data_IF_394677531473
#
_entry.id   IF_394677531473
#
_cell.length_a   1.000
_cell.length_b   1.000
_cell.length_c   1.000
_cell.angle_alpha   90.00
_cell.angle_beta   90.00
_cell.angle_gamma   90.00
#
_symmetry.space_group_name_H-M   'P 1'
#
loop_
_entity.id
_entity.type
_entity.pdbx_description
1 polymer ?
#
# COMPACT_ATOMS: atom_id res chain seq x y z
N UNK A 1 2.17 -2.36 -2.39
CA UNK A 1 2.86 -1.07 -2.03
C UNK A 1 4.41 -2.29 -1.92
N UNK A 2 4.89 -1.69 -3.64
CA UNK A 2 6.46 -2.22 -3.41
C UNK A 2 7.62 -1.02 -3.47
N UNK A 3 8.65 -1.53 -2.45
CA UNK A 3 9.36 -1.13 -1.86
C UNK A 3 10.67 -0.40 -2.77
N UNK A 4 11.21 -1.29 -3.31
CA UNK A 4 12.50 -0.91 -4.18
C UNK A 4 13.72 -1.68 -3.64
N UNK A 5 13.92 -2.67 -3.11
CA UNK A 5 15.22 -2.98 -2.61
C UNK A 5 16.10 -3.66 -2.78
N UNK A 6 17.23 -3.81 -3.02
CA UNK A 6 17.85 -4.35 -3.67
C UNK A 6 18.58 -5.79 -3.36
N UNK A 7 19.29 -6.11 -2.02
CA UNK A 7 18.96 -7.30 -1.53
C UNK A 7 17.96 -8.06 -0.83
N UNK A 8 17.50 -7.09 -0.41
CA UNK A 8 16.31 -7.36 0.26
C UNK A 8 14.71 -6.71 -0.37
N UNK A 9 13.57 -7.17 -0.65
CA UNK A 9 12.48 -6.72 -1.46
C UNK A 9 11.45 -6.86 -0.29
N UNK A 10 10.61 -5.66 -0.36
CA UNK A 10 9.48 -6.54 0.51
C UNK A 10 8.19 -5.92 -0.57
N UNK A 11 7.07 -6.54 -0.84
CA UNK A 11 6.02 -6.30 -1.08
C UNK A 11 4.78 -6.25 -0.09
N UNK A 12 4.79 -5.26 0.34
CA UNK A 12 3.19 -4.94 2.07
C UNK A 12 1.79 -4.68 0.49
N UNK A 13 1.01 -6.08 1.54
CA UNK A 13 0.08 -6.23 0.75
C UNK A 13 -1.11 -5.72 1.53
N UNK A 14 -2.03 -5.60 0.45
CA UNK A 14 -3.73 -4.75 1.05
C UNK A 14 -4.17 -6.07 0.21
N UNK A 15 -6.04 -6.31 1.14
CA UNK A 15 -6.95 -6.59 0.51
C UNK A 15 -7.84 -5.88 1.45
N UNK A 16 -8.45 -5.33 0.19
CA UNK A 16 -9.55 -4.03 0.57
C UNK A 16 -11.17 -4.26 1.57
N UNK A 17 -11.55 -5.87 2.11
CA UNK A 17 -11.84 -6.00 2.60
C UNK A 17 -11.62 -6.49 4.19
N UNK A 18 -10.15 -6.40 4.20
CA UNK A 18 -9.56 -6.93 5.91
C UNK A 18 -9.44 -5.76 6.91
N UNK A 19 -10.70 -5.48 7.91
CA UNK A 19 -11.01 -5.13 8.59
C UNK A 19 -11.02 -5.42 10.36
N UNK A 20 -10.94 -4.43 11.19
CA UNK A 20 -10.97 -5.24 12.48
C UNK A 20 -12.69 -5.17 12.66
N UNK A 21 -13.37 -5.42 13.88
CA UNK A 21 -14.56 -5.72 14.27
C UNK A 21 -15.48 -6.58 13.67
N UNK A 22 -16.71 -5.97 14.28
CA UNK A 22 -17.77 -7.13 13.66
C UNK A 22 -18.98 -6.00 13.95
N UNK A 23 -20.34 -6.92 12.45
CA UNK A 23 -21.28 -5.43 12.68
C UNK A 23 -22.04 -5.77 13.82
N UNK A 24 -22.24 -4.13 14.36
CA UNK A 24 -22.92 -3.81 16.06
C UNK A 24 -23.81 -3.01 15.60
N UNK A 25 -24.31 -2.41 17.01
CA UNK A 25 -25.03 -1.29 17.42
C UNK A 25 -24.35 -0.04 17.99
N UNK A 26 -23.80 0.59 16.76
CA UNK A 26 -23.11 1.76 17.18
C UNK A 26 -24.21 3.05 17.44
N UNK A 27 -25.71 2.83 17.68
CA UNK A 27 -26.11 3.92 18.39
C UNK A 27 -26.00 4.02 19.19
N UNK A 28 -25.24 5.78 19.75
CA UNK A 28 -25.10 6.39 21.39
C UNK A 28 -26.41 6.28 22.01
N UNK A 29 -27.26 5.34 22.89
CA UNK A 29 -28.51 6.23 23.78
C UNK A 29 -28.63 6.83 24.32
N UNK A 30 -27.68 7.44 24.77
CA UNK A 30 -27.27 8.83 25.37
C UNK A 30 -27.79 10.01 24.60
N UNK A 31 -27.44 10.14 23.17
CA UNK A 31 -27.65 11.00 21.86
C UNK A 31 -28.65 11.94 22.42
N UNK A 32 -29.84 11.36 22.18
CA UNK A 32 -30.86 12.44 22.61
C UNK A 32 -30.90 13.63 23.55
N UNK A 33 -30.36 12.78 24.95
CA UNK A 33 -30.36 13.69 26.14
C UNK A 33 -29.28 14.68 26.28
N UNK A 34 -27.62 14.41 25.60
CA UNK A 34 -26.98 15.28 24.90
C UNK A 34 -27.21 16.26 24.19
N UNK A 35 -28.10 16.09 22.86
CA UNK A 35 -28.76 16.85 22.00
C UNK A 35 -29.56 18.02 22.76
N UNK A 36 -30.13 17.66 23.40
CA UNK A 36 -31.19 18.72 24.33
C UNK A 36 -30.51 19.34 25.18
N UNK A 37 -29.00 19.24 25.64
CA UNK A 37 -28.40 20.18 26.07
C UNK A 37 -27.93 20.83 24.98
N UNK A 38 -27.35 20.75 24.12
CA UNK A 38 -26.64 21.61 23.05
C UNK A 38 -27.32 22.09 23.06
N UNK A 39 -28.36 22.08 22.24
CA UNK A 39 -29.58 23.00 21.39
C UNK A 39 -29.73 24.30 22.44
N UNK A 40 -30.27 23.63 23.80
CA UNK A 40 -30.05 24.69 24.56
C UNK A 40 -29.19 25.90 24.76
N UNK A 41 -27.96 25.28 25.05
CA UNK A 41 -25.92 26.24 25.08
C UNK A 41 -26.39 26.45 23.57
N UNK A 42 -26.73 26.11 22.45
CA UNK A 42 -26.62 27.04 21.69
C UNK A 42 -28.36 28.67 21.69
N UNK A 43 -28.69 28.01 22.21
CA UNK A 43 -29.98 28.98 22.35
C UNK A 43 -29.60 30.49 22.82
N UNK A 44 -29.10 29.87 23.81
CA UNK A 44 -28.11 30.83 24.63
C UNK A 44 -26.89 31.79 24.39
N UNK A 45 -26.46 31.37 23.03
CA UNK A 45 -25.09 32.19 22.86
C UNK A 45 -24.11 30.92 23.65
N UNK A 46 -24.09 30.13 23.95
CA UNK A 46 -22.88 29.38 24.75
C UNK A 46 -22.43 28.50 23.75
N UNK A 47 -21.66 28.72 22.84
CA UNK A 47 -20.74 28.23 21.68
C UNK A 47 -19.80 26.82 22.19
N UNK A 48 -18.64 27.56 22.84
CA UNK A 48 -17.69 26.91 23.65
C UNK A 48 -18.37 26.33 24.43
N UNK A 49 -19.54 26.06 25.52
CA UNK A 49 -19.41 25.04 26.10
C UNK A 49 -20.51 24.25 25.26
N UNK A 50 -21.69 24.43 24.11
CA UNK A 50 -22.43 23.76 23.64
C UNK A 50 -21.10 22.65 22.81
N UNK A 51 -19.88 22.89 22.17
CA UNK A 51 -18.85 22.58 21.64
C UNK A 51 -18.48 21.40 22.52
N UNK A 52 -18.08 21.80 23.50
CA UNK A 52 -17.37 20.50 25.04
C UNK A 52 -18.87 19.48 25.45
N UNK A 53 -20.46 20.06 25.20
CA UNK A 53 -21.85 19.01 24.90
C UNK A 53 -21.35 18.14 23.85
N UNK A 54 -21.12 18.61 22.69
CA UNK A 54 -21.20 18.07 21.52
C UNK A 54 -20.74 16.64 21.26
N UNK A 55 -19.77 16.42 22.09
CA UNK A 55 -18.97 15.40 22.19
C UNK A 55 -19.74 14.18 22.91
N UNK A 56 -20.78 14.38 23.58
CA UNK A 56 -21.60 13.23 24.32
C UNK A 56 -22.47 12.66 23.21
N UNK A 57 -22.22 13.76 21.81
CA UNK A 57 -23.36 12.84 21.20
C UNK A 57 -22.56 11.59 20.26
N UNK A 58 -20.94 11.80 19.91
CA UNK A 58 -20.53 10.87 19.48
C UNK A 58 -20.37 9.50 19.78
N UNK A 59 -20.66 8.40 18.92
CA UNK A 59 -20.59 6.75 19.48
C UNK A 59 -19.13 6.48 19.23
N UNK A 60 -18.99 5.07 19.65
CA UNK A 60 -17.96 4.20 19.83
C UNK A 60 -17.24 4.63 18.39
N UNK A 61 -15.45 4.89 18.44
CA UNK A 61 -15.14 4.93 16.88
C UNK A 61 -15.20 3.87 16.34
N UNK A 62 -14.91 4.11 14.71
CA UNK A 62 -14.96 3.16 13.87
C UNK A 62 -14.07 1.70 14.11
N UNK A 63 -14.39 0.68 13.36
CA UNK A 63 -12.84 -0.09 13.08
C UNK A 63 -11.99 0.24 11.82
N UNK A 64 -10.62 -0.55 12.07
CA UNK A 64 -9.46 0.28 11.20
C UNK A 64 -9.41 -0.94 10.36
N UNK A 65 -9.06 -0.75 9.15
CA UNK A 65 -8.09 -1.39 8.27
C UNK A 65 -7.18 -1.80 8.55
N UNK A 66 -6.53 -3.17 7.79
CA UNK A 66 -5.50 -3.93 8.33
C UNK A 66 -4.95 -4.33 7.41
N UNK A 67 -3.16 -4.41 7.13
CA UNK A 67 -2.78 -5.46 6.09
C UNK A 67 -3.04 -6.51 5.94
N UNK A 68 -2.99 -6.88 4.93
CA UNK A 68 -2.87 -8.55 4.58
C UNK A 68 -1.43 -9.18 4.72
N UNK A 69 -0.26 -8.72 4.51
CA UNK A 69 0.71 -9.11 5.16
C UNK A 69 2.15 -8.70 3.93
N UNK A 70 3.18 -9.03 3.70
CA UNK A 70 3.89 -8.95 3.34
C UNK A 70 4.55 -9.97 2.00
N UNK A 71 4.41 -9.88 1.12
CA UNK A 71 5.93 -10.65 0.26
C UNK A 71 7.65 -10.07 1.03
N UNK A 72 8.29 -11.13 1.00
CA UNK A 72 9.19 -10.77 1.44
C UNK A 72 10.12 -11.47 0.29
N UNK A 73 11.33 -10.76 -0.20
CA UNK A 73 12.66 -11.43 -1.23
C UNK A 73 13.52 -11.37 -0.61
N UNK A 74 14.49 -12.26 -0.49
CA UNK A 74 15.78 -12.19 0.15
C UNK A 74 16.67 -12.69 -0.73
N UNK A 75 17.52 -12.09 -1.44
CA UNK A 75 18.74 -12.05 -2.23
C UNK A 75 20.18 -12.16 -1.84
N UNK A 76 20.65 -13.20 -2.11
CA UNK A 76 22.36 -13.24 -1.84
C UNK A 76 23.43 -12.11 -1.42
N UNK A 77 23.86 -11.70 -0.69
CA UNK A 77 24.75 -10.93 -0.31
C UNK A 77 25.38 -10.27 -1.35
N UNK A 78 26.20 -10.96 -2.97
CA UNK A 78 26.34 -10.54 -3.71
C UNK A 78 25.70 -9.09 -4.23
N UNK A 79 24.19 -8.99 -3.70
CA UNK A 79 23.68 -7.92 -3.96
C UNK A 79 23.65 -7.00 -3.39
N UNK A 80 24.49 -6.82 -2.19
CA UNK A 80 24.86 -5.43 -1.26
C UNK A 80 25.93 -4.73 -2.02
N UNK A 81 26.71 -5.62 -3.25
CA UNK A 81 27.57 -4.80 -4.04
C UNK A 81 27.07 -4.51 -5.03
N UNK A 82 25.62 -3.94 -5.59
CA UNK A 82 25.33 -3.87 -6.69
C UNK A 82 26.06 -2.37 -7.23
N UNK A 83 25.65 -2.11 -8.41
CA UNK A 83 26.05 -0.78 -9.10
C UNK A 83 25.04 -0.03 -8.69
N UNK A 84 25.28 1.27 -7.91
CA UNK A 84 24.24 2.12 -7.60
C UNK A 84 24.03 3.26 -8.77
N UNK A 85 24.69 3.16 -9.53
CA UNK A 85 24.17 4.18 -11.30
C UNK A 85 23.53 3.32 -11.81
N UNK A 86 23.14 2.16 -11.93
CA UNK A 86 21.89 1.56 -12.67
C UNK A 86 21.04 1.03 -12.05
N UNK A 87 20.94 2.01 -10.48
CA UNK A 87 19.48 1.38 -9.81
C UNK A 87 18.50 2.42 -10.69
N UNK A 88 17.49 1.59 -11.23
CA UNK A 88 15.87 2.64 -11.05
C UNK A 88 14.99 2.09 -10.62
N UNK A 89 13.89 2.62 -9.99
CA UNK A 89 12.77 2.57 -10.12
C UNK A 89 11.68 3.33 -10.34
N UNK A 90 10.47 2.72 -11.21
CA UNK A 90 9.52 3.56 -11.47
C UNK A 90 8.01 2.87 -11.88
N UNK A 91 7.28 3.88 -11.42
CA UNK A 91 6.12 3.47 -11.63
C UNK A 91 5.27 3.86 -12.88
N UNK A 92 5.09 3.22 -13.85
CA UNK A 92 4.81 3.35 -15.35
C UNK A 92 3.45 3.34 -14.91
N UNK A 93 2.59 4.82 -15.04
CA UNK A 93 1.38 5.25 -15.17
C UNK A 93 0.49 5.07 -16.34
N UNK A 94 1.31 5.04 -17.23
CA UNK A 94 0.54 4.29 -18.77
C UNK A 94 0.15 3.26 -18.83
N UNK A 95 1.12 2.13 -17.85
CA UNK A 95 0.71 0.57 -18.07
C UNK A 95 0.81 0.54 -16.57
N UNK A 96 0.38 0.70 -15.89
CA UNK A 96 0.35 0.26 -14.51
C UNK A 96 1.31 -0.98 -13.95
N UNK A 97 2.55 -0.05 -14.42
CA UNK A 97 3.84 -1.42 -14.24
C UNK A 97 4.77 -0.66 -13.14
N UNK A 98 4.70 -1.28 -11.73
CA UNK A 98 6.25 -0.92 -11.19
C UNK A 98 7.25 -1.61 -11.79
N UNK A 99 8.48 -1.06 -12.02
CA UNK A 99 9.43 -1.83 -12.82
C UNK A 99 11.21 -1.33 -11.70
N UNK A 100 11.37 -1.84 -11.45
CA UNK A 100 12.74 -2.08 -11.02
C UNK A 100 14.02 -2.58 -11.92
N UNK A 101 15.28 -1.91 -11.63
CA UNK A 101 16.38 -2.39 -12.73
C UNK A 101 17.62 -2.16 -11.71
N UNK A 102 18.50 -3.09 -11.81
CA UNK A 102 19.98 -2.46 -11.35
C UNK A 102 20.73 -3.88 -11.50
N UNK A 103 22.26 -3.54 -11.74
CA UNK A 103 23.33 -4.43 -11.70
C UNK A 103 24.08 -5.07 -10.63
N UNK A 104 24.53 -6.57 -10.84
CA UNK A 104 25.62 -6.99 -9.93
C UNK A 104 26.45 -7.34 -11.18
N UNK A 105 27.81 -6.83 -10.72
CA UNK A 105 28.80 -7.45 -11.57
C UNK A 105 28.34 -6.67 -13.31
N UNK A 106 28.08 -8.18 -14.14
CA UNK A 106 27.93 -7.81 -15.42
C UNK A 106 26.48 -8.69 -15.62
N UNK A 107 25.98 -8.70 -14.20
CA UNK A 107 24.40 -9.47 -14.70
C UNK A 107 23.03 -8.21 -14.55
N UNK A 108 22.55 -7.66 -15.23
CA UNK A 108 21.22 -6.89 -15.15
C UNK A 108 20.06 -7.57 -14.35
N UNK A 109 19.41 -7.31 -13.27
CA UNK A 109 18.32 -8.03 -12.84
C UNK A 109 16.85 -6.93 -13.13
N UNK A 110 15.74 -7.82 -13.59
CA UNK A 110 14.70 -6.45 -13.44
C UNK A 110 13.79 -7.31 -12.74
N UNK A 111 13.02 -6.41 -12.28
CA UNK A 111 11.52 -6.52 -11.48
C UNK A 111 10.48 -5.79 -12.08
N UNK A 112 9.38 -6.86 -12.31
CA UNK A 112 7.92 -5.88 -12.89
C UNK A 112 6.73 -6.10 -11.71
N UNK A 113 6.40 -5.69 -11.80
CA UNK A 113 4.96 -5.73 -10.84
C UNK A 113 3.67 -4.93 -11.12
N UNK A 114 2.49 -5.95 -11.37
CA UNK A 114 0.80 -5.74 -11.17
C UNK A 114 0.27 -5.78 -10.91
N UNK A 115 -1.26 -5.32 -11.13
CA UNK A 115 -2.09 -6.13 -9.89
C UNK A 115 -3.34 -6.41 -11.07
N UNK A 116 -3.22 -7.45 -11.84
CA UNK A 116 -4.29 -7.82 -13.23
C UNK A 116 -5.79 -7.63 -12.21
N UNK A 117 -6.81 -6.76 -12.78
CA UNK A 117 -7.89 -7.18 -12.26
C UNK A 117 -8.72 -7.93 -13.20
N UNK A 118 -8.39 -7.98 -14.67
CA UNK A 118 -9.46 -8.80 -15.35
C UNK A 118 -8.92 -10.57 -14.44
N UNK A 119 -7.97 -10.84 -14.12
CA UNK A 119 -7.29 -11.91 -13.74
C UNK A 119 -7.52 -12.60 -12.03
N UNK A 120 -7.87 -11.50 -11.44
CA UNK A 120 -7.83 -11.40 -9.99
C UNK A 120 -5.84 -11.72 -9.50
N UNK A 121 -5.27 -11.16 -9.74
CA UNK A 121 -4.12 -11.57 -9.38
C UNK A 121 -2.44 -10.19 -9.48
N UNK A 122 -2.30 -10.55 -8.19
CA UNK A 122 -0.67 -9.66 -8.24
C UNK A 122 0.21 -10.80 -8.93
N UNK A 123 0.95 -10.25 -9.90
CA UNK A 123 2.42 -10.64 -10.41
C UNK A 123 3.45 -9.44 -10.62
N UNK A 124 4.29 -10.76 -10.14
CA UNK A 124 5.58 -10.21 -9.69
C UNK A 124 6.44 -11.23 -10.61
N UNK A 125 6.94 -10.93 -11.69
CA UNK A 125 8.20 -10.93 -12.43
C UNK A 125 9.59 -10.90 -12.05
N UNK A 126 10.68 -11.99 -11.81
CA UNK A 126 11.84 -11.36 -11.72
C UNK A 126 12.76 -11.58 -12.95
N UNK A 127 14.04 -11.72 -13.41
CA UNK A 127 14.27 -11.98 -14.69
C UNK A 127 15.86 -11.20 -14.85
N UNK A 128 17.10 -12.55 -14.64
CA UNK A 128 18.38 -11.81 -14.99
C UNK A 128 19.05 -11.68 -16.66
N UNK A 129 19.56 -10.89 -16.64
CA UNK A 129 20.29 -10.70 -18.12
C UNK A 129 20.99 -12.13 -18.44
N UNK A 130 21.44 -12.89 -17.39
CA UNK A 130 22.65 -14.02 -17.61
C UNK A 130 21.21 -15.51 -17.29
N UNK A 131 22.01 -16.57 -18.39
CA UNK A 131 21.19 -17.67 -17.82
C UNK A 131 22.05 -18.30 -16.61
N UNK A 132 20.74 -18.94 -15.58
CA UNK A 132 21.13 -19.13 -14.62
C UNK A 132 21.43 -18.41 -13.48
N UNK A 133 21.28 -17.18 -13.40
CA UNK A 133 21.66 -16.29 -12.83
C UNK A 133 21.11 -15.72 -11.58
N UNK A 134 19.76 -16.13 -11.58
CA UNK A 134 18.64 -15.80 -10.27
C UNK A 134 18.49 -16.84 -9.18
N UNK A 135 18.85 -16.23 -8.34
CA UNK A 135 18.51 -16.91 -6.93
C UNK A 135 17.84 -16.17 -5.98
N UNK A 136 17.09 -16.43 -5.12
CA UNK A 136 16.66 -15.52 -3.51
C UNK A 136 15.68 -16.65 -3.57
N UNK A 137 14.89 -16.09 -1.95
CA UNK A 137 14.47 -16.78 -1.12
C UNK A 137 13.25 -15.71 -1.07
N UNK A 138 11.88 -16.84 -1.26
CA UNK A 138 10.42 -16.20 -0.81
C UNK A 138 10.01 -16.61 0.33
N UNK A 139 9.07 -15.54 0.97
CA UNK A 139 8.24 -15.89 2.09
C UNK A 139 7.24 -15.25 2.34
N UNK A 140 6.19 -15.27 2.99
CA UNK A 140 5.01 -15.04 3.47
C UNK A 140 4.90 -14.41 4.89
N UNK A 141 4.57 -12.91 5.55
CA UNK A 141 4.43 -12.71 6.75
C UNK A 141 3.08 -12.04 6.96
N UNK A 142 2.87 -11.82 8.21
CA UNK A 142 1.74 -10.65 8.87
C UNK A 142 2.25 -9.97 10.04
N UNK A 143 1.26 -8.82 10.53
CA UNK A 143 1.49 -8.67 11.77
C UNK A 143 0.03 -8.95 12.18
N UNK A 144 -0.65 -9.69 11.51
CA UNK A 144 -2.01 -10.04 11.97
C UNK A 144 -1.91 -11.43 12.62
N UNK A 145 -2.80 -11.87 13.26
CA UNK A 145 -2.49 -13.38 13.78
C UNK A 145 -2.51 -14.53 11.95
N UNK A 146 -1.50 -15.37 12.12
CA UNK A 146 -1.66 -15.75 11.21
C UNK A 146 -0.70 -17.27 11.21
N UNK A 147 -0.47 -17.80 10.09
CA UNK A 147 -0.09 -19.00 9.73
C UNK A 147 0.14 -19.02 8.19
N UNK A 148 1.65 -19.56 8.07
CA UNK A 148 2.23 -19.74 6.78
C UNK A 148 2.75 -21.17 6.47
N UNK A 149 2.29 -22.00 5.43
CA UNK A 149 3.03 -22.69 5.17
C UNK A 149 3.30 -23.61 4.01
N UNK A 150 4.21 -24.61 3.11
CA UNK A 150 4.49 -24.56 1.52
C UNK A 150 3.58 -25.56 1.36
N UNK A 151 2.87 -24.99 -0.03
CA UNK A 151 1.80 -26.28 -0.08
C UNK A 151 2.42 -27.37 -1.77
N UNK A 152 3.16 -28.20 -1.55
CA UNK A 152 3.59 -29.16 -2.62
C UNK A 152 5.08 -28.40 -2.48
N UNK A 153 5.02 -27.94 -3.83
CA UNK A 153 6.89 -27.87 -4.24
C UNK A 153 7.07 -26.42 -4.58
N UNK A 154 5.86 -25.84 -4.70
CA UNK A 154 6.05 -24.56 -5.62
C UNK A 154 5.11 -23.04 -5.05
N UNK A 155 4.39 -23.30 -4.40
CA UNK A 155 2.55 -22.34 -3.93
C UNK A 155 3.56 -22.19 -2.04
N UNK A 156 3.11 -21.39 -1.70
CA UNK A 156 3.42 -20.44 0.19
C UNK A 156 1.32 -21.07 0.22
N UNK A 157 1.11 -20.80 1.06
CA UNK A 157 -0.47 -20.75 1.39
C UNK A 157 -0.38 -20.00 2.79
N UNK A 158 -0.58 -18.40 2.74
CA UNK A 158 -0.51 -17.36 3.98
C UNK A 158 -2.21 -17.25 4.51
N UNK A 159 -2.45 -18.10 6.36
CA UNK A 159 -3.78 -18.13 6.02
C UNK A 159 -4.20 -17.03 7.67
N UNK A 160 -4.71 -16.29 8.29
CA UNK A 160 -4.82 -15.77 9.02
C UNK A 160 -6.24 -15.08 9.50
N UNK A 161 -6.44 -14.28 10.58
CA UNK A 161 -7.03 -13.20 10.88
C UNK A 161 -7.13 -12.06 11.39
N UNK A 162 -8.39 -11.33 11.04
CA UNK A 162 -8.27 -10.11 11.74
C UNK A 162 -8.98 -10.03 13.40
N UNK A 163 -8.39 -8.95 14.09
CA UNK A 163 -8.99 -8.77 15.24
C UNK A 163 -10.46 -8.57 15.40
N UNK A 164 -11.38 -9.27 15.71
CA UNK A 164 -12.87 -8.78 15.62
C UNK A 164 -13.19 -7.51 16.79
N UNK A 165 -12.37 -7.11 17.12
CA UNK A 165 -12.44 -5.63 17.58
C UNK A 165 -11.30 -5.05 17.35
N UNK A 166 -11.28 -3.06 17.30
CA UNK A 166 -10.35 -2.44 17.05
C UNK A 166 -9.65 -2.50 18.69
N UNK A 167 -8.28 -2.90 18.39
CA UNK A 167 -7.40 -3.25 19.30
C UNK A 167 -6.74 -1.73 19.65
N UNK A 168 -7.15 -1.29 21.15
CA UNK A 168 -6.82 0.33 21.33
C UNK A 168 -4.80 -0.23 22.03
N UNK A 169 -4.24 1.18 21.78
CA UNK A 169 -2.95 0.82 22.28
C UNK A 169 -2.36 0.47 23.47
N UNK A 170 -3.64 0.83 24.52
CA UNK A 170 -3.09 0.32 25.89
C UNK A 170 -3.87 -0.78 26.23
N UNK A 171 -4.82 -1.86 25.69
CA UNK A 171 -5.17 -2.86 26.18
C UNK A 171 -4.47 -4.11 25.13
N UNK A 172 -3.39 -5.31 25.84
CA UNK A 172 -3.15 -6.14 25.23
C UNK A 172 -3.97 -7.22 26.38
N UNK A 173 -5.44 -7.00 26.13
CA UNK A 173 -6.17 -8.37 26.53
C UNK A 173 -6.21 -9.79 25.63
N UNK A 174 -5.46 -10.56 24.81
CA UNK A 174 -5.85 -11.15 23.87
C UNK A 174 -6.79 -12.35 24.01
N UNK A 175 -7.12 -12.30 25.39
CA UNK A 175 -8.31 -13.96 25.57
C UNK A 175 -9.60 -13.85 25.36
N UNK A 176 -10.25 -12.35 24.93
CA UNK A 176 -10.94 -12.37 24.42
C UNK A 176 -11.72 -11.60 23.39
N UNK A 177 -10.95 -12.08 22.23
CA UNK A 177 -10.87 -11.22 20.92
C UNK A 177 -11.71 -12.09 20.11
N UNK A 178 -12.86 -11.61 20.18
CA UNK A 178 -14.07 -12.09 19.20
C UNK A 178 -13.58 -12.59 17.73
N UNK A 179 -13.77 -13.71 16.63
CA UNK A 179 -13.15 -14.15 15.78
C UNK A 179 -13.41 -12.99 14.97
N UNK A 180 -13.02 -12.03 13.98
CA UNK A 180 -12.55 -11.21 13.17
C UNK A 180 -12.92 -11.87 11.60
N UNK A 181 -12.82 -11.02 10.48
CA UNK A 181 -12.69 -11.49 9.58
C UNK A 181 -11.24 -12.42 9.24
N UNK A 182 -11.23 -13.63 8.56
CA UNK A 182 -10.63 -14.46 8.05
C UNK A 182 -9.64 -14.04 6.73
N UNK A 183 -8.62 -14.75 6.13
CA UNK A 183 -8.36 -13.91 4.93
C UNK A 183 -7.18 -15.34 4.61
N UNK A 184 -6.85 -15.47 3.53
CA UNK A 184 -5.90 -16.13 2.77
C UNK A 184 -5.28 -15.56 1.84
N UNK A 185 -3.85 -15.67 1.56
CA UNK A 185 -3.31 -15.42 0.55
C UNK A 185 -2.56 -16.72 -0.09
N UNK A 186 -2.23 -16.95 -0.96
CA UNK A 186 -1.99 -17.64 -2.03
C UNK A 186 -0.63 -17.39 -3.10
N UNK A 187 0.57 -17.86 -2.78
CA UNK A 187 1.49 -17.49 -3.86
C UNK A 187 2.07 -18.75 -4.54
N UNK A 188 1.89 -19.14 -5.64
CA UNK A 188 2.36 -19.63 -6.77
C UNK A 188 3.73 -18.69 -7.22
N UNK A 189 4.63 -19.94 -7.42
CA UNK A 189 5.81 -19.62 -7.89
C UNK A 189 6.35 -20.58 -9.39
N UNK A 190 6.96 -19.93 -10.19
CA UNK A 190 6.92 -20.20 -11.97
C UNK A 190 8.26 -19.64 -11.71
N UNK A 191 9.00 -20.76 -12.60
CA UNK A 191 10.99 -20.36 -12.85
C UNK A 191 10.93 -20.95 -14.08
N UNK A 192 12.14 -20.82 -14.67
CA UNK A 192 12.55 -21.17 -16.26
C UNK A 192 14.25 -21.05 -16.11
N UNK A 193 14.63 -22.18 -16.88
CA UNK A 193 16.37 -22.27 -16.96
C UNK A 193 16.72 -23.58 -16.79
N UNK A 194 17.15 -24.51 -17.61
CA UNK A 194 17.61 -25.91 -17.22
C UNK A 194 17.65 -26.12 -15.50
N UNK A 195 18.46 -25.45 -15.25
CA UNK A 195 19.23 -25.65 -14.18
C UNK A 195 18.35 -25.15 -13.02
N UNK A 196 17.56 -24.53 -13.10
CA UNK A 196 16.77 -23.73 -12.00
C UNK A 196 15.52 -25.26 -11.50
N UNK A 197 16.04 -24.53 -10.08
CA UNK A 197 15.05 -25.18 -8.81
C UNK A 197 14.33 -24.53 -8.20
N UNK A 198 13.26 -25.35 -7.16
CA UNK A 198 13.01 -24.69 -5.99
C UNK A 198 13.29 -25.77 -4.96
N UNK A 199 13.51 -24.91 -3.87
CA UNK A 199 13.65 -26.27 -2.64
C UNK A 199 12.86 -25.53 -1.51
N UNK A 200 12.25 -26.36 -0.91
CA UNK A 200 11.62 -25.94 0.31
C UNK A 200 12.45 -25.84 1.80
N UNK A 201 12.12 -24.60 1.99
CA UNK A 201 13.01 -24.26 3.37
C UNK A 201 11.71 -24.02 4.72
N UNK A 202 12.33 -25.16 5.87
CA UNK A 202 11.46 -24.91 7.42
C UNK A 202 9.64 -25.04 6.63
N UNK A 203 9.14 -25.44 5.34
CA UNK A 203 7.70 -25.83 5.37
C UNK A 203 7.04 -24.05 5.14
N UNK A 204 7.71 -22.94 5.11
CA UNK A 204 7.40 -21.84 5.35
C UNK A 204 8.15 -20.99 3.82
N UNK A 205 9.52 -21.41 3.58
CA UNK A 205 9.80 -20.53 2.34
C UNK A 205 10.12 -20.92 1.43
N UNK A 206 10.30 -20.64 0.21
CA UNK A 206 10.86 -21.41 -1.13
C UNK A 206 11.83 -20.62 -1.93
N UNK A 207 12.75 -21.39 -1.75
CA UNK A 207 14.39 -20.59 -2.57
C UNK A 207 14.44 -21.12 -3.47
N UNK A 208 14.76 -20.29 -5.01
CA UNK A 208 14.93 -20.27 -6.12
C UNK A 208 16.28 -20.32 -6.30
N UNK A 209 16.85 -21.31 -7.30
CA UNK A 209 18.34 -21.70 -7.37
C UNK A 209 18.57 -21.54 -8.84
N UNK A 210 19.36 -20.93 -9.19
CA UNK A 210 19.86 -21.22 -10.94
C UNK A 210 18.72 -20.60 -11.81
N UNK A 211 17.69 -19.94 -11.62
CA UNK A 211 17.12 -19.96 -12.74
C UNK A 211 17.08 -18.76 -13.45
N UNK A 212 16.44 -18.61 -14.80
CA UNK A 212 16.84 -17.67 -15.87
C UNK A 212 15.86 -16.15 -15.41
N UNK A 213 14.69 -16.18 -15.20
CA UNK A 213 13.72 -16.09 -14.70
C UNK A 213 12.85 -16.87 -13.47
N UNK A 214 11.29 -15.88 -12.69
CA UNK A 214 10.49 -16.57 -12.09
C UNK A 214 9.56 -15.59 -12.12
N UNK A 215 8.68 -16.01 -11.83
CA UNK A 215 6.89 -15.39 -12.23
C UNK A 215 6.35 -15.72 -10.86
N UNK A 216 6.00 -15.11 -10.34
CA UNK A 216 5.09 -15.11 -8.54
C UNK A 216 3.45 -14.51 -9.07
N UNK A 217 2.71 -15.23 -8.93
CA UNK A 217 1.32 -15.12 -8.78
C UNK A 217 0.93 -15.13 -7.24
N UNK A 218 0.20 -14.20 -6.84
CA UNK A 218 -0.56 -14.11 -5.29
C UNK A 218 -2.14 -13.43 -5.86
N UNK A 219 -2.96 -14.21 -5.55
CA UNK A 219 -3.83 -14.60 -4.96
C UNK A 219 -4.29 -14.06 -3.36
N UNK A 220 -5.34 -13.22 -3.15
CA UNK A 220 -5.73 -13.53 -2.19
C UNK A 220 -6.96 -13.07 -1.49
N UNK A 221 -7.71 -13.84 -0.82
CA UNK A 221 -9.54 -13.43 -0.56
C UNK A 221 -9.54 -13.78 1.06
N UNK A 222 -10.72 -12.82 1.71
CA UNK A 222 -11.17 -12.78 2.91
C UNK A 222 -12.80 -13.38 3.04
N UNK A 223 -13.15 -13.59 4.14
CA UNK A 223 -14.05 -14.65 4.81
C UNK A 223 -15.09 -12.89 4.60
N UNK A 224 -14.94 -11.67 4.55
CA UNK A 224 -15.88 -11.05 4.47
C UNK A 224 -16.82 -11.17 3.16
N UNK A 225 -18.26 -11.38 3.38
CA UNK A 225 -19.77 -11.36 2.52
C UNK A 225 -20.42 -10.09 2.42
N UNK A 226 -20.72 -9.19 3.30
CA UNK A 226 -21.48 -8.26 3.54
C UNK A 226 -21.27 -7.61 4.87
N UNK A 227 -21.59 -5.98 4.79
CA UNK A 227 -21.39 -5.45 6.29
C UNK A 227 -22.36 -5.46 7.03
N UNK A 228 -23.34 -6.71 6.68
CA UNK A 228 -23.99 -7.14 8.57
C UNK A 228 -24.06 -8.34 8.54
N UNK A 229 -23.62 -9.29 8.02
CA UNK A 229 -22.94 -10.66 7.98
C UNK A 229 -21.73 -10.43 9.23
N UNK A 230 -21.61 -11.48 9.95
CA UNK A 230 -20.59 -11.53 11.25
C UNK A 230 -19.56 -12.29 10.84
N UNK A 231 -18.20 -12.23 11.18
CA UNK A 231 -17.07 -13.18 10.31
C UNK A 231 -17.39 -14.54 11.15
N UNK A 232 -18.12 -14.57 11.93
CA UNK A 232 -18.25 -15.97 12.82
C UNK A 232 -19.57 -16.83 11.66
N UNK A 233 -20.34 -16.02 10.94
CA UNK A 233 -21.50 -16.84 9.88
C UNK A 233 -21.12 -16.88 8.84
N UNK A 234 -20.06 -16.27 8.35
CA UNK A 234 -19.66 -16.22 7.16
C UNK A 234 -20.07 -17.58 6.44
N UNK A 235 -19.65 -17.56 5.07
CA UNK A 235 -19.84 -19.44 4.27
C UNK A 235 -18.68 -19.15 3.46
N UNK A 236 -18.14 -18.24 3.55
CA UNK A 236 -16.58 -17.77 2.92
C UNK A 236 -15.68 -18.39 3.01
N UNK A 237 -14.94 -19.47 2.24
CA UNK A 237 -13.68 -20.57 3.05
C UNK A 237 -12.66 -19.43 2.05
N UNK A 238 -11.88 -18.31 2.87
CA UNK A 238 -11.11 -17.44 2.03
C UNK A 238 -9.70 -18.54 1.29
N UNK A 239 -9.28 -19.55 1.70
CA UNK A 239 -8.10 -20.65 1.23
C UNK A 239 -8.57 -21.29 0.54
N UNK A 240 -10.25 -22.18 0.37
CA UNK A 240 -10.64 -22.46 -1.09
C UNK A 240 -10.86 -21.89 -2.00
N UNK A 241 -11.34 -20.58 -2.08
CA UNK A 241 -11.81 -19.39 -2.65
C UNK A 241 -10.25 -18.93 -3.63
N UNK A 242 -9.12 -18.53 -2.50
CA UNK A 242 -7.66 -18.45 -3.32
C UNK A 242 -6.74 -19.69 -3.85
N UNK A 243 -7.30 -20.67 -3.29
CA UNK A 243 -6.62 -21.63 -3.78
C UNK A 243 -7.56 -21.97 -5.60
N UNK A 244 -8.52 -21.74 -5.46
CA UNK A 244 -9.15 -22.00 -6.88
C UNK A 244 -9.05 -20.86 -7.44
N UNK A 245 -9.15 -20.16 -7.39
CA UNK A 245 -8.48 -18.91 -8.38
C UNK A 245 -7.07 -18.93 -8.87
N UNK A 246 -6.37 -19.19 -7.94
CA UNK A 246 -4.88 -19.44 -8.18
C UNK A 246 -4.58 -20.50 -9.37
N UNK A 247 -5.44 -22.27 -9.08
CA UNK A 247 -5.74 -22.85 -10.03
C UNK A 247 -6.29 -22.06 -11.57
N UNK A 248 -7.31 -21.54 -11.33
CA UNK A 248 -7.92 -21.04 -12.38
C UNK A 248 -6.80 -19.92 -13.74
N UNK A 249 -5.68 -19.75 -13.11
CA UNK A 249 -4.90 -18.79 -14.16
C UNK A 249 -3.24 -19.78 -13.96
N UNK A 250 -3.12 -21.09 -13.50
CA UNK A 250 -2.11 -21.51 -13.34
C UNK A 250 -1.05 -21.92 -14.79
N UNK A 251 -2.32 -22.09 -15.84
CA UNK A 251 -1.60 -22.13 -17.58
C UNK A 251 -2.01 -20.69 -17.87
N UNK A 252 -2.27 -19.66 -17.72
CA UNK A 252 -1.83 -18.47 -18.18
C UNK A 252 -0.33 -17.78 -18.28
N UNK A 253 0.52 -17.42 -19.60
CA UNK A 253 1.53 -17.15 -19.27
C UNK A 253 1.87 -15.87 -18.67
N UNK A 254 3.10 -15.33 -18.38
CA UNK A 254 2.64 -13.78 -17.92
C UNK A 254 2.77 -12.72 -19.08
N UNK A 255 2.92 -13.02 -20.43
CA UNK A 255 2.70 -12.17 -21.37
C UNK A 255 0.95 -12.22 -21.56
N UNK A 256 0.33 -13.75 -21.29
CA UNK A 256 -1.06 -13.11 -21.15
C UNK A 256 -1.66 -12.42 -20.26
N UNK A 257 -1.34 -12.82 -18.96
CA UNK A 257 -1.72 -12.01 -17.96
C UNK A 257 -1.37 -10.29 -18.31
N UNK A 258 -0.24 -10.04 -18.42
CA UNK A 258 0.01 -8.96 -18.87
C UNK A 258 -0.71 -7.97 -19.87
N UNK A 259 -0.86 -8.72 -20.50
CA UNK A 259 -1.80 -8.18 -21.91
C UNK A 259 -2.98 -7.78 -21.34
N UNK A 260 -3.91 -9.22 -20.79
CA UNK A 260 -5.29 -8.50 -20.18
C UNK A 260 -5.32 -7.63 -19.12
N UNK A 261 -3.89 -7.33 -18.28
CA UNK A 261 -3.70 -6.35 -17.28
C UNK A 261 -3.79 -4.79 -18.30
N UNK A 262 -3.17 -4.73 -19.59
CA UNK A 262 -2.61 -3.60 -20.30
C UNK A 262 -3.72 -3.00 -20.89
N UNK A 263 -5.12 -3.98 -21.21
CA UNK A 263 -6.30 -3.78 -22.27
C UNK A 263 -7.10 -3.22 -20.94
N UNK A 264 -7.25 -3.64 -20.00
CA UNK A 264 -8.39 -3.36 -19.11
C UNK A 264 -7.45 -2.23 -18.58
N UNK A 265 -6.58 -1.77 -18.31
CA UNK A 265 -6.23 -0.51 -17.90
C UNK A 265 -6.02 0.92 -18.77
N UNK A 266 -5.76 0.50 -19.87
CA UNK A 266 -5.44 1.43 -20.78
C UNK A 266 -6.90 2.01 -21.60
N UNK A 267 -7.88 1.05 -21.36
CA UNK A 267 -9.33 1.55 -21.55
C UNK A 267 -9.66 2.03 -20.18
N UNK A 268 -9.41 2.62 -19.37
CA UNK A 268 -9.56 3.32 -18.38
C UNK A 268 -8.79 5.01 -18.44
N UNK A 269 -7.30 4.57 -18.79
CA UNK A 269 -6.18 5.68 -18.30
C UNK A 269 -6.24 6.85 -19.66
N UNK A 270 -6.46 5.93 -20.41
CA UNK A 270 -6.43 6.74 -21.87
C UNK A 270 -7.97 7.80 -21.89
N UNK A 271 -8.57 7.61 -21.43
CA UNK A 271 -9.96 8.18 -21.83
C UNK A 271 -9.96 10.28 -21.52
N UNK A 272 -8.56 10.13 -20.96
CA UNK A 272 -7.97 11.57 -20.23
C UNK A 272 -6.74 11.76 -20.67
N UNK A 273 -6.10 13.04 -21.38
CA UNK A 273 -4.91 13.31 -21.85
C UNK A 273 -4.82 14.62 -20.86
N UNK A 274 -3.98 15.09 -20.42
CA UNK A 274 -3.76 16.54 -19.86
C UNK A 274 -2.41 16.41 -20.39
N UNK A 275 -2.11 18.00 -21.76
CA UNK A 275 -0.59 18.48 -21.71
C UNK A 275 -0.58 19.89 -21.30
N UNK A 276 0.09 20.68 -20.40
CA UNK A 276 -0.26 21.66 -19.89
C UNK A 276 1.04 22.86 -19.94
N UNK A 277 2.53 21.48 -20.74
CA UNK A 277 3.38 22.45 -21.64
C UNK A 277 4.19 21.21 -22.34
N UNK A 278 4.70 21.72 -23.52
CA UNK A 278 5.63 20.73 -24.30
C UNK A 278 6.79 20.91 -23.60
N UNK A 279 7.37 20.08 -22.39
CA UNK A 279 8.32 19.79 -21.62
C UNK A 279 9.61 19.06 -22.91
N UNK A 280 10.38 19.85 -23.34
CA UNK A 280 11.68 18.94 -23.98
C UNK A 280 11.90 18.00 -22.82
N UNK A 281 12.12 16.61 -23.35
CA UNK A 281 12.70 16.01 -22.28
C UNK A 281 13.96 16.12 -21.83
N UNK A 282 14.49 16.71 -20.83
CA UNK A 282 15.78 16.79 -20.10
C UNK A 282 15.57 15.36 -19.53
N UNK A 283 16.33 14.55 -19.53
CA UNK A 283 17.00 13.05 -19.64
C UNK A 283 16.23 12.99 -17.46
N UNK A 284 15.49 11.94 -17.37
CA UNK A 284 15.22 11.22 -16.28
C UNK A 284 15.73 11.94 -15.04
N UNK A 285 14.77 13.02 -14.79
CA UNK A 285 15.01 13.12 -13.23
C UNK A 285 13.96 12.88 -12.58
N UNK A 286 14.87 12.07 -11.39
CA UNK A 286 13.67 11.14 -10.38
C UNK A 286 13.12 12.32 -9.90
N UNK A 287 11.76 11.63 -9.58
CA UNK A 287 10.08 11.83 -9.47
C UNK A 287 10.48 12.50 -7.93
N UNK A 288 10.77 12.61 -6.96
CA UNK A 288 11.27 13.19 -5.90
C UNK A 288 12.31 14.23 -5.64
N UNK A 289 13.44 14.14 -7.16
CA UNK A 289 13.87 15.09 -7.37
C UNK A 289 13.09 16.46 -7.93
N UNK A 290 12.12 16.02 -8.76
CA UNK A 290 11.50 16.90 -9.57
C UNK A 290 10.38 17.80 -8.41
N UNK A 291 9.83 17.18 -7.37
CA UNK A 291 8.85 17.36 -6.13
C UNK A 291 9.67 18.33 -5.35
N UNK A 292 11.29 18.16 -4.99
CA UNK A 292 12.16 19.22 -4.59
C UNK A 292 12.48 20.51 -5.27
N UNK A 293 12.60 20.44 -6.96
CA UNK A 293 13.21 21.49 -7.56
C UNK A 293 12.23 22.29 -7.82
N UNK A 294 10.60 21.56 -8.02
CA UNK A 294 9.69 22.13 -7.84
C UNK A 294 8.80 23.07 -6.23
N UNK A 295 9.22 22.70 -5.44
CA UNK A 295 9.44 23.16 -4.18
C UNK A 295 10.20 24.51 -3.87
N UNK A 296 11.28 24.09 -4.50
CA UNK A 296 12.63 25.39 -4.10
C UNK A 296 11.95 26.36 -5.75
N UNK A 297 11.80 26.04 -6.17
CA UNK A 297 11.48 26.98 -7.74
C UNK A 297 10.36 27.96 -7.07
N UNK A 298 9.14 27.60 -6.31
CA UNK A 298 8.03 28.07 -5.48
C UNK A 298 8.45 28.77 -4.28
N UNK A 299 9.42 28.25 -3.55
CA UNK A 299 9.87 29.08 -2.25
C UNK A 299 10.96 30.33 -2.87
N UNK A 300 11.89 30.34 -4.44
CA UNK A 300 12.22 31.28 -4.87
C UNK A 300 10.96 32.40 -5.59
N UNK A 301 10.11 31.97 -5.77
CA UNK A 301 9.46 32.76 -6.35
C UNK A 301 8.92 33.93 -5.01
N UNK A 302 8.32 33.15 -4.09
CA UNK A 302 8.38 33.67 -2.52
C UNK A 302 8.42 34.82 -1.84
N UNK A 303 10.12 34.10 -2.01
CA UNK A 303 11.43 34.98 -1.92
C UNK A 303 10.91 36.41 -2.54
N UNK A 304 11.36 36.30 -4.06
CA UNK A 304 11.95 37.63 -4.50
C UNK A 304 10.08 38.53 -4.37
N UNK A 305 8.61 37.65 -4.39
CA UNK A 305 7.70 38.12 -4.03
C UNK A 305 7.68 38.98 -2.39
N UNK A 306 8.15 38.77 -1.99
CA UNK A 306 8.44 39.68 -0.37
C UNK A 306 9.53 40.71 -0.72
N UNK A 307 10.64 40.26 -1.48
CA UNK A 307 11.44 41.58 -1.88
C UNK A 307 11.04 42.99 -2.51
N UNK A 308 9.74 42.86 -3.72
CA UNK A 308 9.10 43.56 -4.57
C UNK A 308 8.12 44.65 -3.57
N UNK A 309 7.67 43.49 -2.27
CA UNK A 309 6.68 44.47 -1.51
C UNK A 309 7.09 45.18 -0.74
N UNK A 310 8.96 45.12 -0.21
CA UNK A 310 9.37 46.11 0.53
C UNK A 310 9.89 47.36 0.08
N UNK A 311 10.20 47.58 -1.39
CA UNK A 311 10.86 48.63 -1.82
C UNK A 311 9.55 49.80 -3.04
N UNK A 312 8.06 49.63 -2.39
CA UNK A 312 7.07 50.66 -2.33
C UNK A 312 7.23 51.59 -1.34
N UNK A 313 7.36 53.01 -1.88
CA UNK A 313 7.62 54.25 -0.70
C UNK A 313 6.71 54.09 0.15
N UNK A 314 7.14 54.23 1.47
CA UNK A 314 6.48 54.92 2.84
C UNK A 314 6.13 56.48 1.94
N UNK A 315 4.96 56.95 1.97
CA UNK A 315 4.52 58.24 2.10
C UNK A 315 5.21 59.16 3.63
N UNK A 316 5.92 59.72 3.63
CA UNK A 316 5.99 60.51 5.08
C UNK A 316 4.96 61.22 5.13
N UNK A 317 4.57 61.00 6.32
CA UNK A 317 3.16 61.84 7.23
C UNK A 317 3.74 62.83 8.28
N UNK A 318 4.26 63.78 8.09
CA UNK A 318 4.39 64.53 9.05
C UNK A 318 3.10 64.99 9.98
N UNK A 319 3.07 65.12 11.37
CA UNK A 319 2.71 65.68 12.28
C UNK A 319 2.85 65.26 13.69
N UNK A 320 3.50 65.84 14.49
CA UNK A 320 3.83 65.98 16.09
C UNK A 320 2.46 66.93 16.30
N UNK A 321 2.09 66.45 17.15
CA UNK A 321 1.58 66.95 18.36
C UNK A 321 0.78 66.05 19.79
N UNK A 322 1.47 66.38 20.78
CA UNK A 322 1.41 66.11 22.43
C UNK A 322 -0.29 65.41 22.87
N UNK A 323 -0.28 64.72 23.42
CA UNK A 323 -0.80 64.46 25.07
C UNK A 323 -1.86 65.44 25.41
N UNK A 324 -2.66 64.02 26.15
CA UNK A 324 -2.58 64.46 27.81
C UNK A 324 -3.63 63.10 28.35
N UNK A 325 -3.33 62.85 29.52
CA UNK A 325 -3.64 61.98 30.82
C UNK A 325 -4.71 60.81 31.06
N UNK A 326 -3.83 60.35 31.90
CA UNK A 326 -4.56 59.76 32.93
C UNK A 326 -5.93 59.51 32.64
N UNK A 327 -6.67 58.05 33.18
CA UNK A 327 -6.37 57.02 34.41
C UNK A 327 -6.90 55.78 33.91
#
# INVERSE_FOLDING_TARGET
>A
MVWGGVASETLQLNEDTLWTGTPGNYTNPKAPEALTEVRKLVDDGKYAEATEAAVKLSGDPSDVYQLLGDINLEFDDSHLNYAEETYSRELDLDTATVRIKYSVGDIEYTREHFASNPDQVIVTKISASKSGSLSFTVSLDSKLHHGSHVNGKNQIVLEGSCPGKRITPKFLSINENPKGIQFSAVLDLQISGDRGVIHVLDDKKLRVEEADWAVLHLVASSSFEDPFTKPSDSKRDPTSESLTASNSIRNLSYSDLYAHHLDDYQNLFHRVSLQLSKTEHQNSVPGALLLFKAINELLLRISRNHLELTTTERPKTSNELAASKSW
#
